data_IF_579920452054
#
_entry.id   IF_579920452054
#
_cell.length_a   1.000
_cell.length_b   1.000
_cell.length_c   1.000
_cell.angle_alpha   90.00
_cell.angle_beta   90.00
_cell.angle_gamma   90.00
#
_symmetry.space_group_name_H-M   'P 1'
#
loop_
_entity.id
_entity.type
_entity.pdbx_description
1 polymer ?
#
# COMPACT_ATOMS: atom_id res chain seq x y z
N UNK A 1 -9.11 50.69 -16.44
CA UNK A 1 -8.20 50.19 -16.05
C UNK A 1 -7.65 49.19 -17.03
N UNK A 2 -6.60 48.63 -17.19
CA UNK A 2 -6.20 48.19 -18.04
C UNK A 2 -5.53 46.83 -17.70
N UNK A 3 -6.06 45.92 -17.61
CA UNK A 3 -5.51 44.41 -16.69
C UNK A 3 -4.61 43.42 -17.76
N UNK A 4 -3.35 43.99 -17.83
CA UNK A 4 -2.36 43.68 -18.93
C UNK A 4 -2.16 41.72 -18.38
N UNK A 5 -2.42 40.66 -19.35
CA UNK A 5 -2.50 39.33 -18.97
C UNK A 5 -0.87 39.55 -19.06
N UNK A 6 -0.25 38.79 -17.59
CA UNK A 6 1.24 38.15 -18.03
C UNK A 6 1.48 37.04 -19.37
N UNK A 7 2.21 37.67 -20.19
CA UNK A 7 2.76 36.96 -21.15
C UNK A 7 4.01 36.29 -21.54
N UNK A 8 3.71 34.60 -21.30
CA UNK A 8 5.44 34.19 -20.76
C UNK A 8 5.54 34.02 -19.65
N UNK A 9 6.52 32.81 -19.95
CA UNK A 9 7.36 32.24 -18.26
C UNK A 9 8.91 33.02 -18.42
N UNK A 10 9.29 33.58 -17.35
CA UNK A 10 10.88 34.02 -17.00
C UNK A 10 11.56 33.21 -16.05
N UNK A 11 12.58 32.81 -15.87
CA UNK A 11 13.31 32.59 -14.46
C UNK A 11 13.91 33.67 -14.09
N UNK A 12 13.92 33.93 -13.59
CA UNK A 12 14.67 35.03 -12.38
C UNK A 12 15.53 34.34 -11.62
N UNK A 13 17.07 34.22 -11.86
CA UNK A 13 17.66 33.98 -11.18
C UNK A 13 18.11 35.04 -9.92
N UNK A 14 18.15 35.13 -9.15
CA UNK A 14 18.42 36.14 -8.29
C UNK A 14 20.12 35.59 -7.56
N UNK A 15 21.44 36.15 -7.45
CA UNK A 15 22.40 35.82 -6.87
C UNK A 15 22.63 37.14 -6.15
N UNK A 16 22.73 36.23 -4.63
CA UNK A 16 23.19 37.56 -3.56
C UNK A 16 24.44 37.55 -3.47
N UNK A 17 25.07 38.27 -3.74
CA UNK A 17 27.27 38.48 -3.27
C UNK A 17 27.35 39.87 -2.31
N UNK A 18 27.68 39.37 -1.27
CA UNK A 18 28.17 40.66 -0.32
C UNK A 18 26.82 41.31 -0.10
N UNK A 19 27.20 42.49 -1.03
CA UNK A 19 26.11 43.54 -0.59
C UNK A 19 25.19 43.82 -1.96
N UNK A 20 25.50 43.25 -3.29
CA UNK A 20 24.77 43.56 -4.05
C UNK A 20 24.12 42.47 -4.55
N UNK A 21 23.02 42.44 -5.40
CA UNK A 21 21.58 41.79 -5.60
C UNK A 21 22.24 41.33 -7.48
N UNK A 22 22.37 40.56 -7.87
CA UNK A 22 22.69 40.50 -9.38
C UNK A 22 21.05 39.73 -9.85
N UNK A 23 20.96 39.82 -10.87
CA UNK A 23 19.04 39.39 -11.15
C UNK A 23 19.13 39.70 -12.66
N UNK A 24 19.52 37.94 -13.08
CA UNK A 24 19.29 37.71 -14.41
C UNK A 24 18.14 36.88 -14.81
N UNK A 25 17.58 37.89 -15.24
CA UNK A 25 15.70 36.92 -16.34
C UNK A 25 16.30 36.02 -17.51
N UNK A 26 16.06 34.74 -17.22
CA UNK A 26 15.91 33.85 -18.81
C UNK A 26 14.53 33.77 -19.07
N UNK A 27 14.10 34.19 -20.45
CA UNK A 27 12.97 34.29 -21.00
C UNK A 27 12.74 32.38 -21.43
N UNK A 28 12.18 31.63 -20.73
CA UNK A 28 11.81 30.48 -21.07
C UNK A 28 10.37 29.92 -21.91
N UNK A 29 9.16 30.83 -22.28
CA UNK A 29 8.90 31.03 -23.27
C UNK A 29 7.97 32.64 -23.48
N UNK A 30 7.51 33.23 -24.57
CA UNK A 30 7.14 34.35 -25.03
C UNK A 30 5.40 34.27 -24.32
N UNK A 31 5.27 33.14 -25.13
CA UNK A 31 3.42 32.86 -24.53
C UNK A 31 3.36 31.67 -23.47
N UNK A 32 2.27 31.66 -22.52
CA UNK A 32 1.92 30.32 -21.95
C UNK A 32 1.30 29.35 -22.88
N UNK A 33 2.43 28.60 -23.00
CA UNK A 33 1.80 27.58 -23.84
C UNK A 33 0.73 26.52 -22.85
N UNK A 34 -0.25 26.28 -23.13
CA UNK A 34 -1.46 25.52 -22.49
C UNK A 34 -1.28 23.73 -22.30
N UNK A 35 -0.68 23.35 -23.30
CA UNK A 35 -0.33 22.34 -23.90
C UNK A 35 0.87 21.86 -23.05
N UNK A 36 2.01 22.57 -22.98
CA UNK A 36 3.04 22.10 -22.18
C UNK A 36 2.59 21.84 -20.40
N UNK A 37 1.75 22.86 -19.62
CA UNK A 37 1.19 23.34 -18.65
C UNK A 37 0.41 21.95 -18.26
N UNK A 38 -0.51 21.35 -19.51
CA UNK A 38 -1.47 20.13 -19.42
C UNK A 38 -0.65 18.92 -19.24
N UNK A 39 0.35 18.65 -20.06
CA UNK A 39 1.17 17.31 -20.16
C UNK A 39 2.78 18.09 -19.17
N UNK A 40 2.75 18.73 -18.96
CA UNK A 40 3.55 18.50 -17.13
C UNK A 40 2.81 18.27 -16.30
N UNK A 41 1.33 18.23 -16.41
CA UNK A 41 1.06 18.02 -14.87
C UNK A 41 -0.23 16.74 -15.21
N UNK A 42 -1.74 17.57 -16.11
CA UNK A 42 -2.70 15.95 -16.43
C UNK A 42 -1.88 15.07 -16.71
N UNK A 43 -0.97 14.68 -17.67
CA UNK A 43 -0.62 13.33 -18.28
C UNK A 43 0.39 12.86 -17.24
N UNK A 44 1.02 13.02 -15.96
CA UNK A 44 1.85 12.50 -15.32
C UNK A 44 0.39 12.25 -13.88
N UNK A 45 -0.09 13.13 -13.78
CA UNK A 45 -1.29 12.69 -12.98
C UNK A 45 -2.29 11.35 -13.41
N UNK A 46 -2.74 11.76 -14.50
CA UNK A 46 -3.43 10.74 -15.24
C UNK A 46 -3.07 9.20 -15.44
N UNK A 47 -1.72 9.21 -15.84
CA UNK A 47 -0.49 8.26 -16.11
C UNK A 47 -0.58 7.38 -14.53
N UNK A 48 -0.03 7.89 -13.71
CA UNK A 48 -0.41 7.73 -12.18
C UNK A 48 -0.98 6.78 -11.63
N UNK A 49 -2.59 7.60 -11.91
CA UNK A 49 -3.49 6.86 -12.10
C UNK A 49 -3.84 5.82 -12.43
N UNK A 50 -3.65 5.42 -13.96
CA UNK A 50 -3.82 4.30 -14.70
C UNK A 50 -3.17 3.56 -14.33
N UNK A 51 -1.67 3.67 -13.95
CA UNK A 51 -0.56 2.63 -13.79
C UNK A 51 -0.95 1.98 -12.08
N UNK A 52 -1.35 3.02 -11.44
CA UNK A 52 -1.89 2.64 -9.76
C UNK A 52 -3.60 1.25 -9.81
N UNK A 53 -4.20 2.16 -10.81
CA UNK A 53 -5.33 0.83 -10.65
C UNK A 53 -5.60 -0.06 -11.35
N UNK A 54 -4.58 -0.26 -13.01
CA UNK A 54 -3.97 -1.17 -13.42
C UNK A 54 -3.26 -2.33 -13.08
N UNK A 55 -1.99 -1.51 -12.69
CA UNK A 55 -1.24 -2.25 -12.43
C UNK A 55 -0.85 -2.98 -10.89
N UNK A 56 -0.70 -1.65 -10.43
CA UNK A 56 -0.46 -1.65 -8.74
C UNK A 56 -1.46 -2.12 -7.80
N UNK A 57 -2.63 -2.07 -7.86
CA UNK A 57 -3.45 -2.16 -7.12
C UNK A 57 -3.79 -4.31 -7.20
N UNK A 58 -4.35 -4.56 -8.57
CA UNK A 58 -3.98 -5.90 -8.88
C UNK A 58 -3.42 -6.73 -7.91
N UNK A 59 -1.79 -6.18 -8.19
CA UNK A 59 -0.80 -6.78 -7.54
C UNK A 59 -0.62 -7.28 -5.95
N UNK A 60 -1.05 -5.79 -5.69
CA UNK A 60 -1.07 -5.70 -4.04
C UNK A 60 -1.78 -6.57 -3.51
N UNK A 61 -3.05 -6.65 -4.19
CA UNK A 61 -4.14 -8.11 -3.91
C UNK A 61 -3.68 -9.15 -3.72
N UNK A 62 -3.30 -9.44 -4.86
CA UNK A 62 -2.14 -10.80 -5.14
C UNK A 62 -1.27 -11.15 -3.96
N UNK A 63 -0.82 -10.13 -3.23
CA UNK A 63 0.41 -10.54 -2.28
C UNK A 63 -0.28 -10.17 -0.47
N UNK A 64 -1.59 -10.02 -0.42
CA UNK A 64 -2.52 -10.30 0.68
C UNK A 64 -2.60 -11.72 1.27
N UNK A 65 -1.75 -12.24 1.46
CA UNK A 65 -1.20 -13.58 1.79
C UNK A 65 -1.70 -14.00 2.99
N UNK A 66 -1.90 -13.37 4.25
CA UNK A 66 -2.20 -13.53 5.85
C UNK A 66 -3.00 -12.17 6.18
N UNK A 67 -3.76 -11.87 6.75
CA UNK A 67 -4.90 -11.14 7.17
C UNK A 67 -5.39 -11.72 8.48
N UNK A 68 -5.29 -10.73 9.52
CA UNK A 68 -5.81 -10.87 10.93
C UNK A 68 -6.56 -10.02 11.50
N UNK A 69 -7.95 -10.38 11.98
CA UNK A 69 -9.12 -9.17 12.44
C UNK A 69 -10.10 -9.82 12.98
N UNK A 70 -11.40 -9.22 13.32
CA UNK A 70 -12.91 -9.50 13.51
C UNK A 70 -13.14 -10.56 12.82
N UNK A 71 -13.69 -11.25 13.03
CA UNK A 71 -14.32 -12.38 12.05
C UNK A 71 -15.71 -11.85 11.38
N UNK A 72 -15.92 -10.78 11.31
CA UNK A 72 -17.23 -10.15 10.75
C UNK A 72 -16.72 -9.63 9.42
N UNK A 73 -15.09 -8.92 9.92
CA UNK A 73 -14.68 -8.06 8.79
C UNK A 73 -13.62 -8.88 8.00
N UNK A 74 -13.77 -9.85 8.33
CA UNK A 74 -12.97 -10.91 7.11
C UNK A 74 -14.11 -11.58 6.23
N UNK A 75 -14.74 -11.44 6.44
CA UNK A 75 -16.14 -12.41 5.71
C UNK A 75 -16.33 -11.28 4.81
N UNK A 76 -16.65 -10.06 5.21
CA UNK A 76 -17.07 -9.05 4.08
C UNK A 76 -15.57 -8.45 3.43
N UNK A 77 -14.87 -8.53 3.47
CA UNK A 77 -13.31 -7.81 2.65
C UNK A 77 -13.76 -7.35 1.20
N UNK A 78 -14.33 -6.26 1.21
CA UNK A 78 -14.49 -5.59 0.41
C UNK A 78 -13.03 -4.52 -0.11
N UNK A 79 -12.33 -4.88 -1.17
CA UNK A 79 -11.54 -3.91 -1.72
C UNK A 79 -11.12 -2.78 -1.99
N UNK A 80 -12.52 -1.72 -1.73
CA UNK A 80 -12.81 -0.75 -2.25
C UNK A 80 -12.80 -0.02 -0.93
N UNK A 81 -13.08 -0.54 0.12
CA UNK A 81 -12.75 0.34 1.64
C UNK A 81 -11.86 -0.10 2.59
N UNK A 82 -10.23 0.33 1.98
CA UNK A 82 -9.64 0.54 2.64
C UNK A 82 -9.24 1.32 3.93
N UNK A 83 -10.40 3.03 4.14
CA UNK A 83 -10.01 4.30 4.96
C UNK A 83 -10.82 4.01 6.06
N UNK A 84 -11.69 2.53 6.20
CA UNK A 84 -12.15 2.03 7.44
C UNK A 84 -12.38 1.52 8.22
N UNK A 85 -11.88 0.26 7.92
CA UNK A 85 -11.17 -1.22 8.80
C UNK A 85 -10.04 -0.79 9.58
N UNK A 86 -10.43 -0.26 10.92
CA UNK A 86 -9.21 -0.44 11.65
C UNK A 86 -9.02 -1.60 12.69
N UNK A 87 -9.81 -2.46 11.83
CA UNK A 87 -9.48 -3.97 12.54
C UNK A 87 -9.02 -5.09 12.10
N UNK A 88 -7.84 -4.52 10.51
CA UNK A 88 -8.06 -5.94 10.07
C UNK A 88 -6.23 -5.23 10.09
N UNK A 89 -5.42 -6.39 10.42
CA UNK A 89 -4.10 -6.44 10.06
C UNK A 89 -3.57 -7.24 9.26
N UNK A 90 -2.67 -6.63 7.85
CA UNK A 90 -2.05 -7.77 7.42
C UNK A 90 -0.90 -7.75 7.94
N UNK A 91 -0.76 -9.43 8.35
CA UNK A 91 0.30 -10.32 8.95
C UNK A 91 1.28 -10.48 7.67
N UNK A 92 1.29 -10.76 6.81
CA UNK A 92 1.84 -11.81 5.47
C UNK A 92 3.53 -11.44 5.66
N UNK A 93 4.11 -10.14 6.49
CA UNK A 93 5.70 -9.98 6.41
C UNK A 93 5.91 -11.25 7.76
N UNK A 94 5.00 -10.55 9.05
CA UNK A 94 5.30 -11.41 10.16
C UNK A 94 5.19 -13.18 10.22
N UNK A 95 3.88 -13.56 9.59
CA UNK A 95 3.88 -14.85 8.91
C UNK A 95 4.91 -15.44 8.31
N UNK A 96 5.64 -14.82 7.37
CA UNK A 96 7.18 -14.91 6.74
C UNK A 96 7.93 -15.10 7.50
N UNK A 97 8.24 -14.63 8.45
CA UNK A 97 9.43 -14.71 9.31
C UNK A 97 9.67 -16.03 10.69
N UNK A 98 8.08 -16.00 10.24
CA UNK A 98 7.50 -17.49 11.58
C UNK A 98 7.89 -18.85 10.75
N UNK A 99 8.10 -18.77 9.51
CA UNK A 99 8.04 -20.00 8.66
C UNK A 99 9.30 -20.64 8.91
N UNK A 100 9.81 -21.89 8.75
CA UNK A 100 11.17 -22.71 9.13
C UNK A 100 11.29 -23.89 8.48
N UNK A 101 12.02 -24.00 7.93
CA UNK A 101 12.39 -25.26 7.67
C UNK A 101 10.73 -25.65 6.42
N UNK A 102 10.28 -25.21 5.65
CA UNK A 102 9.26 -24.87 4.40
C UNK A 102 8.20 -25.26 5.28
N UNK A 103 7.93 -24.65 6.67
CA UNK A 103 6.89 -25.04 7.67
C UNK A 103 6.10 -24.09 8.59
N UNK A 104 4.74 -23.66 8.52
CA UNK A 104 4.63 -22.47 9.92
C UNK A 104 4.14 -23.28 10.82
N UNK A 105 4.82 -22.94 12.21
CA UNK A 105 3.88 -23.15 13.03
C UNK A 105 3.51 -22.18 14.20
N UNK A 106 2.03 -22.41 14.24
CA UNK A 106 1.33 -21.08 15.04
C UNK A 106 1.29 -21.93 16.25
N UNK A 107 1.60 -22.09 17.35
CA UNK A 107 1.38 -22.60 18.97
C UNK A 107 0.15 -22.29 19.07
N UNK A 108 -0.61 -22.94 20.08
CA UNK A 108 -1.79 -22.97 20.86
C UNK A 108 -1.76 -21.13 22.21
N UNK A 109 -1.52 -20.04 21.49
CA UNK A 109 -1.87 -19.15 22.16
C UNK A 109 -2.14 -18.18 21.31
N UNK A 110 -2.95 -17.10 22.35
CA UNK A 110 -3.39 -15.73 20.92
C UNK A 110 -2.64 -15.50 20.27
N UNK A 111 -2.65 -15.34 18.57
CA UNK A 111 -1.84 -14.39 17.64
C UNK A 111 -0.86 -13.34 18.02
N UNK A 112 -2.18 -12.32 18.64
CA UNK A 112 -2.06 -11.13 18.87
C UNK A 112 -0.33 -10.91 19.97
N UNK A 113 0.05 -12.38 20.67
CA UNK A 113 0.89 -12.26 21.19
C UNK A 113 2.28 -12.95 20.41
N UNK A 114 1.98 -13.28 19.01
CA UNK A 114 3.00 -13.13 18.25
C UNK A 114 4.17 -11.80 18.26
N UNK A 115 5.11 -12.46 17.65
CA UNK A 115 6.13 -11.61 17.48
C UNK A 115 5.81 -10.37 16.13
N UNK A 116 5.34 -8.86 16.06
CA UNK A 116 4.84 -7.80 15.06
C UNK A 116 3.27 -8.37 15.13
N UNK A 117 2.97 -9.19 15.85
CA UNK A 117 1.24 -9.33 16.23
C UNK A 117 0.77 -8.06 16.71
N UNK A 118 -0.08 -7.48 16.84
CA UNK A 118 -1.18 -6.21 17.71
C UNK A 118 -2.83 -7.41 17.65
N UNK A 119 -3.07 -6.90 18.84
CA UNK A 119 -4.52 -7.31 18.57
C UNK A 119 -5.24 -6.37 18.10
N UNK A 120 -6.38 -5.84 17.42
CA UNK A 120 -6.94 -5.38 16.27
C UNK A 120 -8.49 -5.05 16.94
N UNK A 121 -8.76 -5.57 17.71
CA UNK A 121 -10.14 -6.08 18.05
C UNK A 121 -10.60 -6.27 19.52
N UNK A 122 -10.40 -5.71 20.64
CA UNK A 122 -10.15 -6.12 22.37
C UNK A 122 -11.59 -6.40 22.58
N UNK A 123 -11.59 -7.70 22.78
CA UNK A 123 -12.42 -8.33 23.51
C UNK A 123 -13.83 -9.29 22.64
N UNK A 124 -13.25 -8.65 21.10
CA UNK A 124 -13.72 -9.76 19.89
C UNK A 124 -13.36 -11.06 19.88
N UNK A 125 -14.26 -12.22 18.47
CA UNK A 125 -13.99 -13.32 18.25
C UNK A 125 -13.34 -12.72 16.58
N UNK A 126 -11.75 -13.02 17.25
CA UNK A 126 -10.69 -12.57 16.10
C UNK A 126 -10.05 -14.08 15.20
N UNK A 127 -10.01 -14.46 13.94
CA UNK A 127 -9.60 -15.26 12.79
C UNK A 127 -8.34 -14.56 12.12
N UNK A 128 -7.37 -15.58 11.97
CA UNK A 128 -6.60 -15.26 10.90
C UNK A 128 -6.89 -16.66 9.73
N UNK A 129 -6.75 -15.69 8.37
CA UNK A 129 -7.11 -16.00 7.22
C UNK A 129 -5.60 -16.05 6.38
N UNK A 130 -5.32 -17.22 5.79
CA UNK A 130 -3.92 -16.94 5.36
C UNK A 130 -3.93 -17.88 4.03
N UNK A 131 -3.97 -17.46 3.19
CA UNK A 131 -3.99 -17.86 1.49
C UNK A 131 -2.19 -18.11 1.22
N UNK A 132 -1.57 -19.60 1.12
CA UNK A 132 -0.42 -19.66 0.41
C UNK A 132 -0.15 -20.63 -0.57
N UNK A 133 1.28 -20.09 -0.91
CA UNK A 133 1.23 -21.49 -2.24
C UNK A 133 2.41 -22.76 -1.77
N UNK A 134 1.93 -23.97 -1.60
CA UNK A 134 3.11 -25.04 -1.20
C UNK A 134 2.69 -25.85 -2.71
N UNK A 135 4.19 -25.98 -3.08
CA UNK A 135 4.86 -26.48 -3.93
C UNK A 135 3.80 -26.41 -5.36
N UNK A 136 3.63 -25.14 -5.68
CA UNK A 136 2.66 -24.66 -7.01
C UNK A 136 1.37 -24.88 -6.60
N UNK A 137 0.48 -25.30 -5.12
CA UNK A 137 -0.79 -25.79 -5.54
C UNK A 137 -1.14 -24.48 -4.07
N UNK A 138 -2.21 -23.41 -4.63
CA UNK A 138 -2.72 -22.36 -3.49
C UNK A 138 -3.90 -23.47 -2.80
N UNK A 139 -3.45 -22.80 -1.56
CA UNK A 139 -4.39 -23.37 -0.13
C UNK A 139 -4.56 -22.10 0.33
N UNK A 140 -6.33 -22.18 0.91
CA UNK A 140 -6.55 -21.02 2.13
C UNK A 140 -7.07 -21.85 3.33
N UNK A 141 -6.64 -21.05 4.30
CA UNK A 141 -7.04 -21.75 5.67
C UNK A 141 -7.65 -20.05 6.68
N UNK A 142 -8.68 -20.47 7.37
CA UNK A 142 -9.12 -19.68 8.23
C UNK A 142 -8.75 -20.26 9.48
N UNK A 143 -8.52 -19.77 10.51
CA UNK A 143 -7.87 -20.38 12.26
C UNK A 143 -8.17 -19.21 12.93
N UNK A 144 -8.88 -19.90 14.36
CA UNK A 144 -9.36 -19.20 15.24
C UNK A 144 -7.59 -18.49 15.84
N UNK A 145 -8.14 -17.35 16.60
CA UNK A 145 -6.86 -16.74 17.56
C UNK A 145 -6.09 -17.54 18.21
N UNK A 146 -6.69 -18.42 18.91
CA UNK A 146 -5.86 -19.56 19.85
C UNK A 146 -5.88 -20.76 19.91
N UNK A 147 -6.15 -21.03 18.20
CA UNK A 147 -6.29 -22.53 17.82
C UNK A 147 -4.69 -23.21 17.37
N UNK A 148 -4.25 -23.78 17.43
CA UNK A 148 -2.84 -24.40 16.84
C UNK A 148 -2.78 -24.38 15.63
N UNK A 149 -1.86 -23.90 14.74
CA UNK A 149 -1.97 -24.21 13.03
C UNK A 149 -0.49 -24.66 13.07
N UNK A 150 -0.03 -26.13 12.16
CA UNK A 150 0.98 -26.19 11.27
C UNK A 150 0.53 -26.19 10.02
N UNK A 151 0.78 -25.83 9.28
CA UNK A 151 1.12 -25.86 7.56
C UNK A 151 2.28 -26.30 6.98
N UNK A 152 2.74 -26.86 5.95
CA UNK A 152 1.58 -27.71 5.11
C UNK A 152 1.10 -28.55 5.87
N UNK A 153 0.07 -28.86 5.73
CA UNK A 153 -1.03 -30.54 6.32
C UNK A 153 -0.42 -31.02 5.10
N UNK A 154 0.45 -32.33 5.78
CA UNK A 154 0.67 -33.33 4.99
C UNK A 154 -0.56 -33.83 4.91
N UNK A 155 -1.12 -33.96 4.24
CA UNK A 155 -2.30 -35.10 3.20
C UNK A 155 -1.32 -35.77 2.65
N UNK A 156 -0.90 -36.81 3.62
CA UNK A 156 -0.85 -38.33 3.26
C UNK A 156 -1.38 -38.40 1.86
N UNK A 157 -1.34 -39.06 0.78
CA UNK A 157 -1.89 -39.69 -0.30
C UNK A 157 -2.37 -40.85 -0.08
#
# INVERSE_FOLDING_TARGET
MIIGIPTGVTLKLKINRANQTFLFPIMLSEELLPSAIFYGTAAPILGYFVLKKLYIDPYHEKQKEAVYGSTENISNLNPDQFDSQLDILDVTVQLQCLVKDSSLILPNRSKSNLQGFYDPCLGEDKQLRIDYHFRNIAHSITIADNEMLRIPRITDH
#
